data_IF_293218065845
#
_entry.id   IF_293218065845
#
_cell.length_a   1.000
_cell.length_b   1.000
_cell.length_c   1.000
_cell.angle_alpha   90.00
_cell.angle_beta   90.00
_cell.angle_gamma   90.00
#
_symmetry.space_group_name_H-M   'P 1'
#
loop_
_entity.id
_entity.type
_entity.pdbx_description
1 polymer ?
#
# COMPACT_ATOMS: atom_id res chain seq x y z
N UNK A 1 -5.50 -2.44 16.59
CA UNK A 1 -4.67 -3.26 15.61
C UNK A 1 -4.21 -2.67 14.66
N UNK A 2 -3.18 -3.03 13.84
CA UNK A 2 -2.06 -2.13 12.66
C UNK A 2 -2.62 -2.81 12.02
N UNK A 3 -3.13 -2.20 10.53
CA UNK A 3 -3.37 -2.88 9.40
C UNK A 3 -2.26 -2.01 8.32
N UNK A 4 -1.41 -3.29 7.62
CA UNK A 4 -0.63 -2.89 6.62
C UNK A 4 -1.60 -3.09 5.15
N UNK A 5 -1.45 -1.65 4.25
CA UNK A 5 -1.99 -1.22 3.27
C UNK A 5 -0.82 -1.94 1.87
N UNK A 6 -1.40 -2.59 1.03
CA UNK A 6 -0.10 -2.74 -0.34
C UNK A 6 -1.00 -1.65 -1.13
N UNK A 7 0.77 -1.55 -1.93
CA UNK A 7 0.44 -0.61 -2.97
C UNK A 7 -0.93 -1.29 -4.11
N UNK A 8 -1.18 -2.41 -4.65
CA UNK A 8 -2.14 -3.07 -5.25
C UNK A 8 -3.47 -2.65 -4.77
N UNK A 9 -3.78 -2.66 -3.71
CA UNK A 9 -4.82 -2.01 -3.34
C UNK A 9 -5.37 -0.81 -3.10
N UNK A 10 -4.35 0.18 -2.99
CA UNK A 10 -4.01 1.50 -3.04
C UNK A 10 -4.23 1.92 -4.54
N UNK A 11 -3.92 1.50 -5.28
CA UNK A 11 -4.00 1.78 -6.76
C UNK A 11 -5.26 1.54 -7.36
N UNK A 12 -5.82 0.35 -6.82
CA UNK A 12 -7.12 -0.02 -7.30
C UNK A 12 -8.15 0.95 -6.72
N UNK A 13 -8.02 1.74 -5.35
CA UNK A 13 -8.91 2.96 -5.01
C UNK A 13 -8.55 3.84 -5.70
N UNK A 14 -7.59 4.23 -5.60
CA UNK A 14 -7.18 6.36 -5.94
C UNK A 14 -7.34 6.00 -7.72
N UNK A 15 -6.95 5.47 -8.18
CA UNK A 15 -6.84 4.79 -9.66
C UNK A 15 -7.73 4.36 -10.60
N UNK A 16 -8.10 3.55 -10.05
CA UNK A 16 -9.02 2.62 -11.05
C UNK A 16 -10.35 3.07 -10.67
N UNK A 17 -10.56 3.81 -11.41
CA UNK A 17 -12.32 4.49 -11.87
C UNK A 17 -13.43 3.70 -11.37
N UNK A 18 -13.43 2.15 -11.49
CA UNK A 18 -14.69 1.23 -11.45
C UNK A 18 -14.97 0.85 -10.33
N UNK A 19 -13.58 0.95 -8.91
CA UNK A 19 -13.50 0.99 -8.06
C UNK A 19 -13.73 2.38 -7.30
N UNK A 20 -13.47 3.43 -7.47
CA UNK A 20 -14.33 4.70 -7.00
C UNK A 20 -15.62 4.65 -6.93
N UNK A 21 -16.13 4.50 -7.32
CA UNK A 21 -17.68 4.47 -7.91
C UNK A 21 -18.46 3.02 -7.02
N UNK A 22 -18.04 2.70 -6.49
CA UNK A 22 -17.96 1.50 -5.58
C UNK A 22 -18.27 1.63 -4.13
N UNK A 23 -19.41 1.01 -3.60
CA UNK A 23 -19.51 0.99 -1.85
C UNK A 23 -18.41 0.84 -0.95
N UNK A 24 -17.79 -0.08 -1.70
CA UNK A 24 -16.32 -0.08 -1.14
C UNK A 24 -14.63 0.54 -0.83
N UNK A 25 -15.17 1.71 -2.00
CA UNK A 25 -14.66 3.10 -2.02
C UNK A 25 -14.33 3.48 -0.97
N UNK A 26 -15.91 3.97 -0.87
CA UNK A 26 -16.54 4.81 0.40
C UNK A 26 -16.36 4.53 1.43
N UNK A 27 -16.41 3.44 1.92
CA UNK A 27 -16.48 2.67 3.03
C UNK A 27 -14.51 2.24 3.10
N UNK A 28 -14.11 2.06 2.20
CA UNK A 28 -12.64 2.23 3.05
C UNK A 28 -12.48 3.73 3.31
N UNK A 29 -12.59 4.69 2.31
CA UNK A 29 -12.50 6.40 2.64
C UNK A 29 -13.03 6.36 4.53
N UNK A 30 -14.46 6.11 4.53
CA UNK A 30 -14.90 6.34 5.68
C UNK A 30 -14.16 5.84 7.16
N UNK A 31 -13.20 4.43 6.44
CA UNK A 31 -12.32 3.51 7.42
C UNK A 31 -11.18 4.59 7.79
N UNK A 32 -10.66 4.83 6.53
CA UNK A 32 -9.00 5.79 6.94
C UNK A 32 -9.16 6.73 7.53
N UNK A 33 -10.41 8.12 7.28
CA UNK A 33 -10.77 8.93 7.75
C UNK A 33 -11.19 9.37 8.57
N UNK A 34 -12.07 7.52 9.55
CA UNK A 34 -12.15 7.62 11.03
C UNK A 34 -11.08 8.06 11.63
N UNK A 35 -11.91 8.25 13.33
CA UNK A 35 -10.90 8.78 13.99
C UNK A 35 -9.81 7.54 14.14
N UNK A 36 -9.39 6.52 13.56
CA UNK A 36 -8.02 5.93 13.53
C UNK A 36 -7.32 5.83 12.53
N UNK A 37 -6.79 7.35 11.99
CA UNK A 37 -5.60 6.99 11.10
C UNK A 37 -4.29 6.31 11.54
N UNK A 38 -3.91 6.54 12.85
CA UNK A 38 -2.80 5.49 13.27
C UNK A 38 -2.17 4.09 13.22
N UNK A 39 -3.77 3.93 12.75
CA UNK A 39 -3.93 2.22 12.43
C UNK A 39 -3.41 1.79 11.11
N UNK A 40 -3.44 2.72 10.06
CA UNK A 40 -3.06 2.57 8.56
C UNK A 40 -1.93 2.38 8.40
N UNK A 41 -1.20 1.71 7.85
CA UNK A 41 0.31 1.85 7.73
C UNK A 41 0.55 1.42 6.23
N UNK A 42 2.07 1.96 5.60
CA UNK A 42 1.97 1.71 4.74
C UNK A 42 3.72 1.37 4.59
N UNK A 43 4.23 1.28 3.51
CA UNK A 43 6.05 0.50 3.49
C UNK A 43 6.53 1.92 2.30
N UNK A 44 7.50 2.63 2.52
CA UNK A 44 8.04 3.66 1.46
C UNK A 44 8.47 2.61 0.21
N UNK A 45 8.54 1.31 0.09
CA UNK A 45 8.60 0.76 -1.27
C UNK A 45 7.41 0.39 -2.10
N UNK A 46 6.43 0.49 -1.09
CA UNK A 46 4.50 0.59 -1.85
C UNK A 46 4.83 1.65 -1.96
N UNK A 47 5.02 3.30 -1.72
CA UNK A 47 4.70 4.43 -1.96
C UNK A 47 5.62 4.53 -3.73
N UNK A 48 6.52 3.84 -3.42
CA UNK A 48 7.31 4.08 -4.57
C UNK A 48 6.89 2.98 -5.97
N UNK A 49 6.08 2.26 -5.91
CA UNK A 49 5.14 1.23 -6.83
C UNK A 49 4.39 2.01 -7.03
N UNK A 50 3.18 3.11 -6.03
CA UNK A 50 2.22 3.42 -6.26
C UNK A 50 2.58 4.79 -7.37
N UNK A 51 3.41 5.49 -7.04
CA UNK A 51 4.28 6.41 -7.83
C UNK A 51 4.36 6.20 -8.89
N UNK A 52 5.20 5.36 -9.21
CA UNK A 52 5.90 4.53 -10.63
C UNK A 52 4.33 4.35 -11.64
N UNK A 53 3.54 3.27 -11.07
CA UNK A 53 2.46 2.93 -11.61
C UNK A 53 1.23 3.99 -11.98
N UNK A 54 1.03 5.01 -10.89
CA UNK A 54 0.56 6.50 -11.74
C UNK A 54 0.79 7.23 -12.39
N UNK A 55 2.23 7.44 -12.50
CA UNK A 55 2.80 8.00 -13.26
C UNK A 55 2.61 7.18 -14.93
N UNK A 56 3.00 6.35 -14.63
CA UNK A 56 2.56 5.71 -15.82
C UNK A 56 0.80 5.78 -16.53
N UNK A 57 -0.19 5.14 -15.32
CA UNK A 57 -1.28 4.91 -15.82
C UNK A 57 -1.87 6.52 -16.26
N UNK A 58 -1.27 7.54 -15.64
CA UNK A 58 -2.16 8.86 -15.43
C UNK A 58 -1.13 10.32 -16.26
N UNK A 59 -0.45 10.39 -15.17
CA UNK A 59 0.73 11.81 -14.82
C UNK A 59 1.63 11.52 -14.15
N UNK A 60 2.80 11.86 -14.02
CA UNK A 60 3.57 12.06 -13.17
C UNK A 60 2.99 13.22 -11.54
N UNK A 61 2.48 14.25 -12.28
CA UNK A 61 2.00 15.15 -11.17
C UNK A 61 0.94 14.95 -10.82
N UNK A 62 0.29 13.99 -11.15
CA UNK A 62 -0.70 12.78 -10.52
C UNK A 62 -0.72 11.99 -9.16
N UNK A 63 0.96 11.15 -9.51
CA UNK A 63 1.65 10.66 -8.91
C UNK A 63 2.13 11.08 -7.40
N UNK A 64 2.80 12.36 -7.65
CA UNK A 64 3.20 13.09 -7.12
C UNK A 64 2.21 13.35 -5.84
N UNK A 65 1.00 14.24 -6.60
CA UNK A 65 -0.11 14.39 -5.75
C UNK A 65 -0.54 13.39 -4.59
N UNK A 66 -0.55 11.98 -5.32
CA UNK A 66 -1.11 10.92 -4.68
C UNK A 66 -0.20 10.46 -3.42
N UNK A 67 1.00 10.27 -3.70
CA UNK A 67 1.92 10.34 -2.51
C UNK A 67 2.00 10.98 -1.69
N UNK A 68 2.06 12.23 -1.52
CA UNK A 68 2.05 13.50 -0.83
C UNK A 68 0.72 13.38 0.06
N UNK A 69 -0.63 12.78 -0.89
CA UNK A 69 -1.84 12.87 0.04
C UNK A 69 -1.53 11.53 1.14
N UNK A 70 -1.27 10.46 0.48
CA UNK A 70 -1.20 9.21 1.42
C UNK A 70 0.07 9.31 2.65
N UNK A 71 0.72 10.07 2.16
CA UNK A 71 1.87 10.15 3.77
C UNK A 71 1.25 11.42 4.04
N UNK A 72 0.37 12.08 4.50
CA UNK A 72 -0.09 12.84 5.22
C UNK A 72 -1.26 12.25 5.72
N UNK A 73 -1.74 11.26 5.66
CA UNK A 73 -2.92 10.30 6.14
C UNK A 73 -2.65 9.01 6.37
N UNK A 74 -1.71 8.61 6.18
CA UNK A 74 -1.10 6.95 7.05
C UNK A 74 0.00 7.34 7.39
N UNK A 75 0.28 6.22 8.44
CA UNK A 75 1.60 6.08 8.98
C UNK A 75 2.94 5.65 7.79
N UNK A 76 3.80 6.06 7.61
CA UNK A 76 4.84 5.39 6.76
C UNK A 76 6.04 4.33 7.81
N UNK A 77 5.81 2.83 7.24
CA UNK A 77 7.02 2.11 7.92
C UNK A 77 7.81 1.83 7.60
N UNK A 78 9.28 1.97 7.73
CA UNK A 78 10.59 1.80 7.27
C UNK A 78 10.69 -0.01 7.02
N UNK A 79 10.94 -0.64 6.45
CA UNK A 79 11.08 -1.66 6.02
C UNK A 79 12.58 -2.14 6.82
N UNK A 80 12.40 -2.77 8.20
CA UNK A 80 14.24 -3.43 8.81
C UNK A 80 14.52 -4.51 7.95
N UNK A 81 15.74 -4.44 8.28
CA UNK A 81 16.86 -5.60 7.30
C UNK A 81 16.15 -7.23 7.72
N UNK A 82 15.72 -7.34 9.42
CA UNK A 82 15.44 -8.12 9.68
C UNK A 82 13.69 -8.75 8.80
N UNK A 83 12.96 -7.92 8.26
CA UNK A 83 12.01 -8.73 7.26
C UNK A 83 12.57 -9.08 6.10
N UNK A 84 13.86 -8.69 5.41
CA UNK A 84 14.29 -9.65 4.27
C UNK A 84 15.13 -10.81 5.05
N UNK A 85 15.81 -10.91 5.80
CA UNK A 85 15.65 -11.80 6.20
C UNK A 85 14.72 -13.28 6.68
N UNK A 86 13.81 -12.79 7.26
CA UNK A 86 12.52 -13.73 7.52
C UNK A 86 11.89 -13.76 5.93
N UNK A 87 11.93 -13.19 5.14
CA UNK A 87 11.02 -13.57 4.07
C UNK A 87 12.18 -14.62 2.92
N UNK A 88 13.78 -14.28 3.21
CA UNK A 88 14.20 -15.20 2.56
C UNK A 88 14.31 -16.56 3.31
N UNK A 89 14.25 -16.61 4.57
CA UNK A 89 14.22 -17.55 4.91
C UNK A 89 12.61 -18.70 4.80
N UNK A 90 11.25 -17.50 4.52
CA UNK A 90 10.80 -18.49 4.04
C UNK A 90 10.63 -18.95 2.40
N UNK A 91 11.28 -18.15 2.12
CA UNK A 91 11.41 -18.65 0.59
C UNK A 91 12.52 -19.92 0.33
N UNK A 92 13.66 -20.63 1.76
CA UNK A 92 14.09 -21.37 1.63
C UNK A 92 13.63 -22.68 2.06
N UNK A 93 12.18 -22.30 2.95
CA UNK A 93 11.61 -23.28 2.92
C UNK A 93 10.93 -23.87 2.18
N UNK A 94 10.69 -23.47 0.97
CA UNK A 94 9.87 -24.39 -0.33
C UNK A 94 10.91 -25.13 -0.81
N UNK A 95 12.48 -25.62 -0.61
CA UNK A 95 13.12 -26.50 -1.36
C UNK A 95 13.65 -27.41 0.09
N UNK A 96 12.71 -27.47 1.14
CA UNK A 96 13.13 -28.23 1.99
C UNK A 96 12.52 -29.81 2.20
N UNK A 97 12.44 -30.48 0.52
CA UNK A 97 11.34 -31.17 -0.04
C UNK A 97 11.41 -32.37 1.24
N UNK A 98 9.92 -32.30 2.05
CA UNK A 98 9.75 -33.79 2.55
C UNK A 98 8.63 -34.28 1.94
N UNK A 99 8.52 -34.86 0.72
CA UNK A 99 7.75 -36.13 0.43
C UNK A 99 8.39 -37.13 1.31
#
# INVERSE_FOLDING_TARGET
MKILLGSKLIVDIFINRSISDSPFFQMFCDMIFSDLPEQFHVTRTSLDRIHSYTSYSTSVKNADSLVFYLESILTICEVSSRIFENARHRVTGIDSGEY
#
